data_IF_422650581943
#
_entry.id   IF_422650581943
#
_cell.length_a   1.000
_cell.length_b   1.000
_cell.length_c   1.000
_cell.angle_alpha   90.00
_cell.angle_beta   90.00
_cell.angle_gamma   90.00
#
_symmetry.space_group_name_H-M   'P 1'
#
loop_
_entity.id
_entity.type
_entity.pdbx_description
1 polymer ?
#
# COMPACT_ATOMS: atom_id res chain seq x y z
N UNK A 1 5.37 8.19 4.98
CA UNK A 1 4.32 8.09 5.28
C UNK A 1 3.36 6.96 4.32
N UNK A 2 2.16 6.43 4.15
CA UNK A 2 1.38 5.72 3.42
C UNK A 2 0.03 6.27 4.23
N UNK A 3 -0.90 6.70 3.29
CA UNK A 3 -2.39 6.76 3.87
C UNK A 3 -3.02 6.61 2.34
N UNK A 4 -4.21 5.63 3.15
CA UNK A 4 -5.12 5.10 1.61
C UNK A 4 -6.32 5.09 2.63
N UNK A 5 -7.42 5.70 1.48
CA UNK A 5 -8.88 6.04 1.55
C UNK A 5 -9.60 4.95 0.78
N UNK A 6 -10.20 4.44 1.17
CA UNK A 6 -10.56 2.63 0.28
C UNK A 6 -12.29 2.84 0.19
N UNK A 7 -12.77 3.09 -0.77
CA UNK A 7 -14.26 2.89 -0.73
C UNK A 7 -14.65 1.86 -1.54
N UNK A 8 -13.96 0.28 -2.34
CA UNK A 8 -14.41 -0.46 -2.43
C UNK A 8 -13.97 -1.19 -1.56
N UNK A 9 -15.02 -3.18 -1.87
CA UNK A 9 -14.58 -3.69 -1.25
C UNK A 9 -13.64 -4.71 -1.81
N UNK A 10 -12.42 -4.41 -1.89
CA UNK A 10 -11.41 -4.92 -2.55
C UNK A 10 -10.27 -4.40 -1.13
N UNK A 11 -9.51 -5.35 -0.51
CA UNK A 11 -7.84 -5.26 0.05
C UNK A 11 -6.88 -5.61 -0.69
N UNK A 12 -6.23 -5.09 -0.42
CA UNK A 12 -4.62 -5.60 -1.13
C UNK A 12 -3.32 -5.34 0.41
N UNK A 13 -2.31 -6.16 -0.22
CA UNK A 13 -0.75 -6.48 0.37
C UNK A 13 -0.39 -5.58 -0.93
N UNK A 14 1.11 -4.96 -0.03
CA UNK A 14 1.74 -4.39 -1.08
C UNK A 14 3.39 -4.41 -0.37
N UNK A 15 3.96 -4.64 -1.36
CA UNK A 15 5.33 -4.42 -1.16
C UNK A 15 6.03 -3.60 -2.39
N UNK A 16 6.96 -2.76 -1.74
CA UNK A 16 7.38 -2.16 -3.10
C UNK A 16 9.21 -2.59 -2.60
N UNK A 17 9.40 -2.63 -3.66
CA UNK A 17 11.70 -2.84 -4.07
C UNK A 17 12.26 -2.09 -5.05
N UNK A 18 13.07 -1.60 -4.28
CA UNK A 18 13.94 -0.34 -5.06
C UNK A 18 14.92 -1.50 -5.72
N UNK A 19 15.26 -1.38 -6.92
CA UNK A 19 16.43 -1.40 -7.92
C UNK A 19 17.53 -0.76 -8.27
N UNK A 20 18.48 -1.23 -8.79
CA UNK A 20 19.80 -0.50 -9.36
C UNK A 20 19.02 -0.39 -10.92
N UNK A 21 20.25 -0.11 -11.74
CA UNK A 21 20.34 -0.23 -12.98
C UNK A 21 20.39 -1.59 -13.62
N UNK A 22 20.91 -2.15 -12.66
CA UNK A 22 21.04 -4.25 -13.27
C UNK A 22 20.14 -4.66 -12.80
N UNK A 23 18.67 -4.32 -12.23
CA UNK A 23 17.91 -5.00 -11.64
C UNK A 23 17.67 -5.75 -10.35
N UNK A 24 18.67 -5.37 -10.05
CA UNK A 24 19.11 -6.01 -8.22
C UNK A 24 18.53 -5.18 -7.58
N UNK A 25 17.86 -6.14 -6.84
CA UNK A 25 17.01 -5.43 -5.46
C UNK A 25 18.47 -4.69 -4.47
N UNK A 26 17.63 -3.46 -3.86
CA UNK A 26 19.04 -2.79 -3.06
C UNK A 26 18.44 -2.27 -1.69
N UNK A 27 17.11 -2.17 -1.91
CA UNK A 27 16.15 -1.96 -0.37
C UNK A 27 14.51 -2.32 -0.83
N UNK A 28 13.89 -2.15 0.44
CA UNK A 28 12.18 -2.20 -0.20
C UNK A 28 11.75 -1.10 1.04
N UNK A 29 10.73 -1.28 0.71
CA UNK A 29 9.87 -0.15 1.67
C UNK A 29 9.42 -1.07 2.83
N UNK A 30 8.73 -2.26 3.24
CA UNK A 30 8.59 -2.47 4.49
C UNK A 30 9.83 -3.55 4.73
N UNK A 31 10.39 -3.76 5.53
CA UNK A 31 11.59 -4.77 6.47
C UNK A 31 10.95 -6.04 6.42
N UNK A 32 9.59 -5.76 7.32
CA UNK A 32 8.85 -7.46 7.28
C UNK A 32 8.07 -8.32 6.12
N UNK A 33 8.54 -7.87 5.27
CA UNK A 33 7.74 -8.43 4.24
C UNK A 33 6.36 -7.60 3.80
N UNK A 34 5.51 -7.73 2.62
CA UNK A 34 4.35 -7.51 2.40
C UNK A 34 3.23 -6.87 3.70
N UNK A 35 2.30 -5.56 3.40
CA UNK A 35 1.66 -5.40 4.18
C UNK A 35 0.53 -4.91 3.67
N UNK A 36 -0.71 -5.03 4.40
CA UNK A 36 -1.92 -4.71 3.89
C UNK A 36 -1.91 -3.07 4.68
N UNK A 37 -2.30 -2.56 3.07
CA UNK A 37 -2.27 -0.67 2.98
C UNK A 37 -3.68 -0.77 2.15
N UNK A 38 -4.35 -1.77 1.95
CA UNK A 38 -5.51 -0.78 1.46
C UNK A 38 -6.89 -1.92 1.90
N UNK A 39 -6.97 -1.25 2.72
CA UNK A 39 -8.20 -2.16 3.76
C UNK A 39 -9.91 -2.17 2.86
N UNK A 40 -10.33 -2.96 2.82
CA UNK A 40 -12.00 -3.08 2.11
C UNK A 40 -12.87 -2.41 3.25
N UNK A 41 -13.31 -1.35 2.36
CA UNK A 41 -14.70 -1.01 2.73
C UNK A 41 -15.59 -1.61 3.43
N UNK A 42 -16.38 -1.27 4.37
CA UNK A 42 -17.65 -2.26 5.01
C UNK A 42 -18.57 -2.52 3.82
N UNK A 43 -19.08 -3.68 3.56
CA UNK A 43 -20.14 -4.00 2.95
C UNK A 43 -21.51 -4.14 3.58
N UNK A 44 -22.53 -4.07 2.65
CA UNK A 44 -23.74 -4.56 3.01
C UNK A 44 -24.14 -6.06 2.50
N UNK A 45 -25.02 -6.16 3.10
CA UNK A 45 -25.86 -7.95 2.95
C UNK A 45 -25.88 -8.09 1.19
N UNK A 46 -25.84 -7.51 0.62
CA UNK A 46 -25.68 -7.20 -1.27
C UNK A 46 -24.15 -7.50 -1.58
N UNK A 47 -23.25 -7.15 -0.91
CA UNK A 47 -21.89 -6.60 -1.32
C UNK A 47 -21.45 -5.76 -1.88
N UNK A 48 -22.62 -4.75 -1.30
CA UNK A 48 -22.10 -3.32 -1.50
C UNK A 48 -21.33 -2.82 -0.64
N UNK A 49 -20.05 -1.62 -0.98
CA UNK A 49 -19.07 -1.25 -0.13
C UNK A 49 -20.48 0.30 -0.10
N UNK A 50 -20.28 0.36 1.68
CA UNK A 50 -21.08 1.46 2.31
C UNK A 50 -20.39 2.76 3.10
N UNK A 51 -19.19 2.83 2.59
CA UNK A 51 -18.24 3.11 3.56
C UNK A 51 -16.70 3.66 3.43
N UNK A 52 -16.02 4.10 3.84
CA UNK A 52 -14.28 4.41 3.22
C UNK A 52 -13.77 3.69 4.11
N UNK A 53 -12.57 2.65 4.51
CA UNK A 53 -11.79 2.54 5.44
C UNK A 53 -10.52 3.06 5.02
N UNK A 54 -9.76 4.15 6.24
CA UNK A 54 -8.72 4.67 6.36
C UNK A 54 -7.53 4.19 6.63
N UNK A 55 -6.63 3.76 6.18
CA UNK A 55 -5.02 3.49 6.63
C UNK A 55 -4.22 4.49 6.47
N UNK A 56 -3.40 4.74 7.68
CA UNK A 56 -2.29 4.83 7.56
C UNK A 56 -1.11 4.07 8.01
N UNK A 57 0.18 4.14 7.39
CA UNK A 57 1.27 3.66 7.56
C UNK A 57 2.60 4.58 7.83
N UNK A 58 2.99 4.99 8.85
CA UNK A 58 4.28 5.05 9.29
C UNK A 58 5.46 4.14 9.27
N UNK A 59 6.33 4.28 7.82
CA UNK A 59 7.08 3.42 7.41
C UNK A 59 8.67 4.00 8.00
N UNK A 60 9.56 3.56 8.76
CA UNK A 60 10.73 4.02 9.26
C UNK A 60 12.16 3.80 8.51
N UNK A 61 12.17 4.89 7.75
CA UNK A 61 13.69 5.19 6.93
C UNK A 61 14.78 5.51 7.70
N UNK A 62 15.83 4.21 8.03
CA UNK A 62 17.21 5.14 8.72
C UNK A 62 17.84 6.00 7.13
N UNK A 63 18.65 6.80 7.90
CA UNK A 63 20.07 7.38 6.86
C UNK A 63 20.41 6.35 6.10
N UNK A 64 20.77 5.42 6.28
CA UNK A 64 21.59 4.28 5.43
C UNK A 64 20.72 3.49 4.54
N UNK A 65 19.56 3.36 5.02
CA UNK A 65 18.43 2.92 3.76
C UNK A 65 18.07 4.13 2.96
N UNK A 66 17.80 4.96 3.46
CA UNK A 66 17.90 6.69 2.28
C UNK A 66 19.17 6.47 1.52
N UNK A 67 20.26 6.26 1.92
CA UNK A 67 21.73 6.53 0.97
C UNK A 67 21.49 5.47 0.05
N UNK A 68 21.07 4.39 0.11
CA UNK A 68 20.88 3.09 -0.36
C UNK A 68 19.28 3.42 -1.90
N UNK A 69 18.79 3.67 -1.61
CA UNK A 69 17.86 3.78 -2.32
C UNK A 69 17.92 5.10 -2.94
N UNK A 70 18.81 6.34 -2.76
CA UNK A 70 18.51 7.42 -3.78
C UNK A 70 19.87 6.77 -4.88
N UNK A 71 20.78 5.54 -4.73
CA UNK A 71 20.79 4.98 -6.17
C UNK A 71 19.61 4.15 -6.93
N UNK A 72 18.65 4.20 -6.66
CA UNK A 72 17.49 3.43 -7.04
C UNK A 72 17.38 4.04 -8.48
N UNK A 73 17.37 3.29 -9.41
CA UNK A 73 16.38 3.32 -11.01
C UNK A 73 15.46 3.50 -11.03
N UNK A 74 14.92 2.36 -10.27
CA UNK A 74 13.01 2.26 -10.20
C UNK A 74 12.82 1.63 -8.81
N UNK A 75 11.40 1.43 -8.55
CA UNK A 75 10.80 1.02 -7.65
C UNK A 75 9.68 -0.46 -8.03
N UNK A 76 9.92 -1.16 -7.87
CA UNK A 76 8.79 -2.43 -8.43
C UNK A 76 7.99 -2.89 -7.55
N UNK A 77 6.71 -2.31 -7.48
CA UNK A 77 5.36 -2.64 -6.62
C UNK A 77 5.08 -4.49 -7.12
N UNK A 78 5.22 -5.07 -5.50
CA UNK A 78 4.86 -6.26 -5.70
C UNK A 78 3.20 -6.23 -5.30
N UNK A 79 1.99 -7.01 -5.02
CA UNK A 79 0.91 -6.52 -4.80
C UNK A 79 -0.62 -7.70 -4.90
N UNK A 80 -0.87 -7.96 -4.05
CA UNK A 80 -2.06 -9.19 -4.14
C UNK A 80 -3.11 -8.22 -3.99
N UNK A 81 -4.69 -8.93 -4.04
CA UNK A 81 -5.41 -8.32 -4.39
C UNK A 81 -6.63 -9.44 -3.92
N UNK A 82 -7.57 -9.45 -2.54
CA UNK A 82 -8.60 -10.38 -2.38
C UNK A 82 -9.91 -9.42 -2.20
N UNK A 83 -11.04 -9.69 -2.04
CA UNK A 83 -12.13 -9.26 -2.03
C UNK A 83 -12.69 -8.56 -0.31
N UNK A 84 -13.81 -8.23 0.19
CA UNK A 84 -13.81 -8.38 1.70
C UNK A 84 -13.88 -9.45 2.29
N UNK A 85 -14.06 -9.71 3.51
CA UNK A 85 -13.48 -11.06 3.80
C UNK A 85 -12.99 -12.11 3.32
N UNK A 86 -12.11 -11.54 3.22
CA UNK A 86 -11.42 -12.65 2.77
C UNK A 86 -11.17 -13.15 1.38
N UNK A 87 -12.28 -12.66 0.24
CA UNK A 87 -12.52 -13.41 -0.50
C UNK A 87 -13.95 -14.66 -0.27
N UNK A 88 -14.56 -14.94 1.17
CA UNK A 88 -15.35 -15.47 1.43
C UNK A 88 -16.87 -14.97 1.19
N UNK A 89 -17.30 -13.72 0.74
CA UNK A 89 -18.42 -13.23 0.76
C UNK A 89 -18.12 -12.46 -1.05
N UNK A 90 -19.64 -12.51 -1.75
CA UNK A 90 -19.74 -11.77 -2.70
C UNK A 90 -19.91 -10.21 -2.85
N UNK A 91 -18.80 -10.10 -3.10
CA UNK A 91 -19.31 -8.44 -3.53
C UNK A 91 -19.35 -7.55 -4.69
N UNK A 92 -19.96 -6.37 -4.92
CA UNK A 92 -20.01 -5.60 -6.12
C UNK A 92 -18.94 -4.81 -6.32
N UNK A 93 -18.05 -4.76 -7.44
CA UNK A 93 -17.91 -3.30 -7.57
C UNK A 93 -18.45 -2.60 -8.97
N UNK A 94 -18.67 -1.15 -8.05
CA UNK A 94 -19.57 -0.49 -8.61
C UNK A 94 -18.42 1.05 -9.50
N UNK A 95 -19.26 1.20 -10.83
CA UNK A 95 -17.98 2.57 -11.12
C UNK A 95 -17.93 3.84 -10.45
N UNK A 96 -18.71 3.80 -9.46
CA UNK A 96 -18.46 5.13 -8.31
C UNK A 96 -17.40 4.66 -7.37
N UNK A 97 -17.07 2.81 -6.87
CA UNK A 97 -16.22 3.25 -6.04
C UNK A 97 -14.80 3.34 -6.45
N UNK A 98 -14.15 4.08 -5.23
CA UNK A 98 -12.83 4.75 -5.40
C UNK A 98 -11.93 4.33 -4.30
N UNK A 99 -10.38 3.89 -4.30
CA UNK A 99 -9.48 4.20 -3.49
C UNK A 99 -8.70 5.21 -4.16
N UNK A 100 -8.12 5.87 -3.09
CA UNK A 100 -7.56 6.78 -2.52
C UNK A 100 -5.90 6.52 -1.95
N UNK A 101 -4.86 6.58 -2.71
CA UNK A 101 -3.55 6.41 -2.23
C UNK A 101 -2.98 7.18 -2.12
N UNK A 102 -2.16 8.38 -1.24
CA UNK A 102 -1.21 8.93 -0.74
C UNK A 102 -0.36 8.75 -0.23
N UNK A 103 1.56 9.09 -0.78
CA UNK A 103 2.55 8.31 -0.37
C UNK A 103 3.07 9.91 -0.07
N UNK A 104 4.00 9.57 0.73
CA UNK A 104 5.11 11.28 1.22
C UNK A 104 5.99 10.93 2.26
N UNK A 105 7.55 11.20 1.94
CA UNK A 105 8.64 11.49 2.55
C UNK A 105 8.33 12.33 3.37
N UNK A 106 8.71 12.33 5.32
CA UNK A 106 8.91 13.69 6.03
C UNK A 106 9.85 12.85 6.62
N UNK A 107 11.47 14.36 6.35
CA UNK A 107 12.67 13.85 6.95
C UNK A 107 13.00 15.26 8.11
N UNK A 108 13.50 14.82 8.70
CA UNK A 108 13.69 15.38 9.32
C UNK A 108 15.39 16.26 9.20
N UNK A 109 15.87 17.22 9.54
CA UNK A 109 17.01 18.08 9.18
C UNK A 109 17.70 17.26 10.77
N UNK A 110 18.84 17.10 10.56
CA UNK A 110 20.00 17.05 11.87
C UNK A 110 20.60 18.23 12.10
N UNK A 111 19.84 18.63 13.37
CA UNK A 111 20.57 20.16 14.42
C UNK A 111 21.97 19.36 14.76
#
# INVERSE_FOLDING_TARGET
>A
KLVTENGTPISSEMQIFFRDETQQYIDSLFLGGPKEVIRAAPINSQGIATGITRTEEFIPMSAARFDRIRTAKDAFLKTSFTTAEDGNTFVKLLATDKIVVKMGIKVKKRL
#
